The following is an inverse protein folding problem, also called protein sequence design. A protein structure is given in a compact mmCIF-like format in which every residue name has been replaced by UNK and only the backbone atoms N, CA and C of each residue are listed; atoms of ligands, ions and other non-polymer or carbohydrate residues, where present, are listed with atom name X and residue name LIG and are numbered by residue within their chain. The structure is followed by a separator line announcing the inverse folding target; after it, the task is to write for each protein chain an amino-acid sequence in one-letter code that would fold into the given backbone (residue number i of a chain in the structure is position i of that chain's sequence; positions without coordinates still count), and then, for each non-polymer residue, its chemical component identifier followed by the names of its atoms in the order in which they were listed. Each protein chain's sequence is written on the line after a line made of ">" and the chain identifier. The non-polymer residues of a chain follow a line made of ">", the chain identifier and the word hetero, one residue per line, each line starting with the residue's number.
data_IF_380107670241
#
_entry.id   IF_380107670241
#
_cell.length_a   1.000
_cell.length_b   1.000
_cell.length_c   1.000
_cell.angle_alpha   90.00
_cell.angle_beta   90.00
_cell.angle_gamma   90.00
#
_symmetry.space_group_name_H-M   'P 1'
#
loop_
_entity.id
_entity.type
_entity.pdbx_description
1 polymer ?
#
# COMPACT_ATOMS: atom_id res chain seq x y z
N UNK A 1 -13.27 0.62 -42.68
CA UNK A 1 -14.03 0.05 -41.21
C UNK A 1 -12.57 -0.57 -41.55
N UNK A 2 -11.62 0.23 -40.01
CA UNK A 2 -10.07 -0.31 -39.89
C UNK A 2 -10.14 -1.86 -39.70
N UNK A 3 -8.72 -2.82 -39.80
CA UNK A 3 -9.36 -4.17 -40.15
C UNK A 3 -9.09 -4.79 -38.42
N UNK A 4 -9.01 -3.32 -37.83
CA UNK A 4 -8.96 -3.79 -35.82
C UNK A 4 -10.53 -4.14 -35.81
N UNK A 5 -11.31 -3.24 -36.12
CA UNK A 5 -12.80 -3.41 -35.55
C UNK A 5 -13.52 -4.82 -36.31
N UNK A 6 -12.52 -5.19 -37.63
CA UNK A 6 -13.75 -6.98 -37.99
C UNK A 6 -12.89 -7.81 -36.85
N UNK A 7 -11.53 -7.52 -36.68
CA UNK A 7 -10.84 -8.39 -35.26
C UNK A 7 -11.30 -8.68 -34.36
N UNK A 8 -11.78 -7.71 -33.93
CA UNK A 8 -12.30 -7.82 -32.49
C UNK A 8 -13.82 -7.59 -32.09
N UNK A 9 -14.91 -7.85 -33.07
CA UNK A 9 -16.19 -7.71 -32.96
C UNK A 9 -16.84 -8.69 -32.24
N UNK A 10 -15.87 -9.50 -32.55
CA UNK A 10 -16.54 -11.16 -31.60
C UNK A 10 -16.04 -10.33 -30.13
N UNK A 11 -15.46 -9.78 -29.52
CA UNK A 11 -15.18 -9.54 -28.35
C UNK A 11 -16.18 -8.37 -27.55
N UNK A 12 -17.25 -8.15 -28.59
CA UNK A 12 -18.22 -7.15 -28.25
C UNK A 12 -19.64 -7.59 -28.39
N UNK A 13 -19.73 -9.07 -28.36
CA UNK A 13 -21.19 -9.58 -28.78
C UNK A 13 -22.17 -9.69 -27.73
N UNK A 14 -22.93 -9.62 -27.17
CA UNK A 14 -23.56 -9.34 -26.36
C UNK A 14 -23.83 -10.67 -24.81
N UNK A 15 -22.64 -11.81 -25.65
CA UNK A 15 -22.93 -13.34 -24.51
C UNK A 15 -21.79 -13.07 -24.03
N UNK A 16 -21.62 -12.32 -22.96
CA UNK A 16 -20.20 -11.78 -21.92
C UNK A 16 -20.26 -13.03 -20.97
N UNK A 17 -19.90 -14.87 -21.22
CA UNK A 17 -19.79 -15.44 -20.48
C UNK A 17 -18.58 -15.36 -19.80
N UNK A 18 -17.46 -14.25 -20.06
CA UNK A 18 -15.94 -14.12 -19.48
C UNK A 18 -16.12 -13.61 -18.18
N UNK A 19 -15.28 -14.73 -17.47
CA UNK A 19 -14.96 -14.61 -16.43
C UNK A 19 -15.05 -13.39 -15.72
N UNK A 20 -15.67 -12.96 -15.30
CA UNK A 20 -15.66 -11.31 -14.35
C UNK A 20 -14.08 -11.38 -13.30
N UNK A 21 -13.42 -10.65 -14.12
CA UNK A 21 -12.19 -10.26 -13.49
C UNK A 21 -12.39 -9.76 -12.18
N UNK A 22 -12.14 -10.66 -11.26
CA UNK A 22 -11.66 -10.53 -9.86
C UNK A 22 -10.39 -9.70 -9.66
N UNK A 23 -10.85 -8.47 -9.58
CA UNK A 23 -9.55 -7.57 -9.23
C UNK A 23 -9.69 -7.66 -7.92
N UNK A 24 -8.92 -8.71 -7.33
CA UNK A 24 -8.47 -8.80 -5.99
C UNK A 24 -7.32 -8.09 -6.17
N UNK A 25 -7.60 -6.67 -4.98
CA UNK A 25 -6.61 -5.94 -4.93
C UNK A 25 -5.08 -6.55 -4.77
N UNK A 26 -4.02 -6.65 -5.43
CA UNK A 26 -2.99 -6.80 -5.13
C UNK A 26 -2.60 -6.36 -3.65
N UNK A 27 -1.73 -7.59 -3.19
CA UNK A 27 -1.50 -7.60 -1.42
C UNK A 27 -0.40 -6.51 -1.05
N UNK A 28 -0.33 -5.21 -1.90
CA UNK A 28 0.37 -4.14 -1.63
C UNK A 28 -0.43 -3.27 -1.43
N UNK A 29 -1.97 -3.25 -1.92
CA UNK A 29 -2.72 -2.30 -2.52
C UNK A 29 -3.98 -2.59 -1.10
N UNK A 30 -2.94 -1.19 -0.01
CA UNK A 30 -3.99 -1.56 1.30
C UNK A 30 -4.43 0.13 1.26
N UNK A 31 -6.07 0.01 1.33
CA UNK A 31 -6.62 0.98 1.92
C UNK A 31 -6.05 1.96 3.02
N UNK A 32 -6.32 3.33 2.04
CA UNK A 32 -5.43 4.57 3.16
C UNK A 32 -6.00 4.32 4.78
N UNK A 33 -7.53 4.23 5.14
CA UNK A 33 -7.81 4.31 6.15
C UNK A 33 -6.59 3.24 7.02
N UNK A 34 -6.94 1.77 6.17
CA UNK A 34 -5.90 0.83 6.86
C UNK A 34 -4.60 1.44 7.17
N UNK A 35 -3.68 1.63 6.09
CA UNK A 35 -2.65 2.08 6.27
C UNK A 35 -1.99 3.32 7.28
N UNK A 36 -2.94 3.78 7.00
CA UNK A 36 -2.79 5.12 8.39
C UNK A 36 -2.69 4.58 9.71
N UNK A 37 -4.33 3.44 9.87
CA UNK A 37 -3.99 2.54 11.17
C UNK A 37 -3.00 1.56 11.43
N UNK A 38 -2.52 1.29 10.32
CA UNK A 38 -1.19 0.34 10.81
C UNK A 38 -0.26 1.04 11.03
N UNK A 39 -0.15 1.82 10.25
CA UNK A 39 1.34 3.23 10.28
C UNK A 39 1.83 3.34 12.29
N UNK A 40 0.42 3.87 12.33
CA UNK A 40 0.12 4.64 14.02
C UNK A 40 0.41 3.13 14.62
N UNK A 41 -0.14 1.56 14.55
CA UNK A 41 0.08 0.67 15.15
C UNK A 41 2.21 0.42 15.22
N UNK A 42 2.31 0.37 14.02
CA UNK A 42 3.63 0.32 13.79
C UNK A 42 4.44 1.69 14.85
N UNK A 43 4.38 2.81 14.36
CA UNK A 43 4.73 3.53 15.67
C UNK A 43 4.93 3.41 16.94
N UNK A 44 3.40 2.73 17.75
CA UNK A 44 2.95 2.82 18.44
C UNK A 44 3.40 1.99 19.42
N UNK A 45 3.80 0.59 18.56
CA UNK A 45 4.92 -0.66 18.93
C UNK A 45 6.19 -0.68 19.12
N UNK A 46 6.70 -0.34 18.18
CA UNK A 46 7.82 -0.62 17.38
C UNK A 46 8.95 0.92 17.50
N UNK A 47 8.37 1.88 17.86
CA UNK A 47 8.98 3.21 18.21
C UNK A 47 9.46 2.91 20.00
N UNK A 48 10.76 2.85 19.87
CA UNK A 48 11.45 3.24 21.49
C UNK A 48 11.17 4.35 22.04
N UNK A 49 11.03 5.55 21.03
CA UNK A 49 10.54 6.64 21.80
C UNK A 49 9.38 7.66 20.46
N UNK A 50 8.15 8.03 20.73
CA UNK A 50 7.17 8.43 20.06
C UNK A 50 7.26 9.82 19.39
N UNK A 51 8.36 10.48 20.35
CA UNK A 51 8.68 11.63 19.35
C UNK A 51 9.81 12.02 18.32
N UNK A 52 10.54 10.91 18.52
CA UNK A 52 11.25 11.21 17.17
C UNK A 52 11.42 10.09 16.12
N UNK A 53 10.11 8.96 16.37
CA UNK A 53 9.96 8.31 15.04
C UNK A 53 9.90 8.64 13.48
N UNK A 54 9.04 9.64 13.39
CA UNK A 54 8.82 10.07 12.39
C UNK A 54 10.25 11.23 11.66
N UNK A 55 10.74 11.28 12.31
CA UNK A 55 12.17 11.98 12.11
C UNK A 55 13.27 10.69 11.45
N UNK A 56 13.03 9.90 12.53
CA UNK A 56 13.96 8.87 12.53
C UNK A 56 13.58 8.12 10.78
N UNK A 57 12.17 7.68 10.86
CA UNK A 57 11.67 6.79 9.94
C UNK A 57 12.08 7.64 8.50
N UNK A 58 12.04 9.04 8.28
CA UNK A 58 11.95 9.87 7.19
C UNK A 58 14.06 10.08 6.92
N UNK A 59 14.66 10.24 7.56
CA UNK A 59 15.70 10.33 7.18
C UNK A 59 16.27 8.97 7.07
N UNK A 60 15.80 7.15 7.63
CA UNK A 60 15.96 6.00 6.70
C UNK A 60 15.57 6.59 5.46
N UNK A 61 14.56 6.90 5.38
CA UNK A 61 13.76 6.86 3.90
C UNK A 61 14.66 7.42 2.44
N UNK A 62 15.15 9.04 3.40
CA UNK A 62 16.62 9.62 2.54
C UNK A 62 17.15 8.76 2.59
N UNK A 63 18.40 7.96 3.27
CA UNK A 63 18.98 6.77 2.56
C UNK A 63 18.56 5.21 1.98
N UNK A 64 17.33 4.96 2.49
CA UNK A 64 17.24 3.67 1.27
C UNK A 64 17.01 3.84 0.00
N UNK A 65 17.67 2.96 -0.74
CA UNK A 65 18.04 3.04 -2.36
C UNK A 65 16.69 2.83 -3.42
N UNK A 66 16.04 1.76 -2.15
CA UNK A 66 14.85 1.42 -3.32
C UNK A 66 14.05 2.72 -3.10
N UNK A 67 13.65 3.63 -2.40
CA UNK A 67 12.66 4.96 -2.25
C UNK A 67 13.95 5.98 -3.49
N UNK A 68 14.38 5.62 -3.87
CA UNK A 68 15.62 7.00 -4.62
C UNK A 68 14.56 7.14 -5.55
N UNK A 69 14.25 8.37 -5.64
CA UNK A 69 13.57 8.90 -6.60
C UNK A 69 12.29 8.98 -6.74
N UNK A 70 11.36 8.43 -5.49
CA UNK A 70 9.75 8.25 -5.51
C UNK A 70 9.36 9.22 -4.64
N UNK A 71 10.35 10.08 -3.90
CA UNK A 71 9.98 11.12 -3.08
C UNK A 71 10.79 12.14 -3.39
N UNK A 72 10.51 13.52 -2.88
CA UNK A 72 11.15 14.52 -3.20
C UNK A 72 11.62 15.47 -1.35
N UNK A 73 12.20 16.17 -1.56
CA UNK A 73 12.37 16.96 0.18
C UNK A 73 10.95 17.34 0.24
N UNK A 74 10.45 18.66 -0.62
CA UNK A 74 8.90 18.57 -0.26
C UNK A 74 7.86 17.21 0.75
N UNK A 75 8.21 16.51 -0.15
CA UNK A 75 7.11 15.38 0.05
C UNK A 75 7.85 14.95 1.86
N UNK A 76 9.36 14.98 1.91
CA UNK A 76 9.54 14.33 3.50
C UNK A 76 9.11 15.60 4.77
N UNK A 77 9.37 16.71 4.26
CA UNK A 77 8.85 17.77 5.12
C UNK A 77 7.28 17.49 4.90
N UNK A 78 7.00 17.60 4.55
CA UNK A 78 5.09 17.18 4.67
C UNK A 78 5.46 16.20 5.72
N UNK A 79 5.80 15.25 5.25
CA UNK A 79 5.45 13.70 6.27
C UNK A 79 6.31 14.47 7.59
N UNK A 80 6.92 15.16 8.00
CA UNK A 80 7.58 15.46 9.24
C UNK A 80 7.21 16.72 9.86
N UNK A 81 6.37 17.53 9.12
CA UNK A 81 5.71 18.72 9.50
C UNK A 81 4.06 17.95 10.03
N UNK A 82 3.85 16.96 10.01
CA UNK A 82 2.28 16.12 9.83
C UNK A 82 1.33 17.12 9.14
N UNK A 83 1.51 17.63 7.86
CA UNK A 83 1.06 18.33 6.88
C UNK A 83 0.57 17.29 5.70
N UNK A 84 1.44 16.42 5.72
CA UNK A 84 0.80 14.75 4.84
C UNK A 84 0.25 13.65 5.49
N UNK A 85 -0.67 12.84 5.28
CA UNK A 85 -0.59 11.42 6.27
C UNK A 85 0.67 10.74 5.03
N UNK A 86 1.52 9.47 6.27
CA UNK A 86 1.96 9.14 5.74
C UNK A 86 1.20 7.47 4.70
N UNK A 87 1.96 7.22 3.99
CA UNK A 87 1.01 6.20 2.96
C UNK A 87 2.38 4.42 2.75
N UNK A 88 2.66 4.26 1.31
CA UNK A 88 2.88 3.26 1.43
C UNK A 88 4.49 3.64 1.57
N UNK A 89 5.10 4.88 1.20
CA UNK A 89 6.41 4.79 0.99
C UNK A 89 6.57 4.66 2.55
N UNK A 90 6.37 4.95 3.61
CA UNK A 90 6.40 5.17 4.91
C UNK A 90 6.28 4.37 5.36
N UNK A 91 5.13 3.24 5.15
CA UNK A 91 4.72 1.70 5.45
C UNK A 91 6.15 0.92 5.03
N UNK A 92 6.37 1.09 3.91
CA UNK A 92 7.76 0.33 3.41
C UNK A 92 9.03 0.13 4.12
N UNK A 93 9.40 1.96 4.29
CA UNK A 93 10.57 2.03 5.11
C UNK A 93 10.27 2.08 6.29
N UNK A 94 8.75 1.63 7.30
CA UNK A 94 9.05 1.28 8.30
C UNK A 94 9.10 -0.39 8.44
N UNK A 95 8.53 -1.14 7.76
CA UNK A 95 9.15 -2.53 7.60
C UNK A 95 10.77 -2.87 7.49
N UNK A 96 11.16 -2.26 6.54
CA UNK A 96 12.38 -2.32 6.29
C UNK A 96 13.11 -1.97 7.52
N UNK A 97 13.23 -1.02 8.20
CA UNK A 97 14.08 -0.29 9.41
C UNK A 97 13.57 -1.03 10.57
N UNK A 98 12.68 -1.61 10.84
CA UNK A 98 12.35 -2.78 11.98
C UNK A 98 12.25 -4.21 11.48
N UNK A 99 12.94 -4.53 10.09
CA UNK A 99 13.36 -5.95 10.02
C UNK A 99 11.77 -6.97 9.76
N UNK A 100 10.78 -5.93 9.66
CA UNK A 100 9.34 -6.76 10.23
C UNK A 100 8.77 -7.20 8.87
N UNK A 101 8.12 -8.51 8.88
CA UNK A 101 7.29 -9.00 7.75
C UNK A 101 6.15 -9.03 8.46
N UNK A 102 5.40 -8.06 7.87
CA UNK A 102 4.14 -8.07 7.86
C UNK A 102 3.19 -8.79 7.43
N UNK A 103 2.21 -9.64 7.52
CA UNK A 103 1.34 -10.69 7.35
C UNK A 103 -0.27 -9.86 7.54
N UNK A 104 -1.00 -8.91 6.42
CA UNK A 104 -2.46 -8.30 6.20
C UNK A 104 -3.62 -9.62 6.57
N UNK A 105 -3.79 -9.47 7.39
CA UNK A 105 -5.28 -10.23 7.28
C UNK A 105 -6.47 -9.84 6.96
N UNK A 106 -7.26 -9.81 6.39
CA UNK A 106 -8.94 -9.69 6.35
C UNK A 106 -9.54 -10.10 7.25
N UNK A 107 -10.30 -9.19 8.11
CA UNK A 107 -11.16 -9.96 9.12
C UNK A 107 -12.39 -9.73 8.51
N UNK A 108 -13.40 -10.19 8.89
CA UNK A 108 -14.68 -10.00 8.33
C UNK A 108 -15.70 -9.36 9.17
N UNK A 109 -16.82 -8.89 9.17
CA UNK A 109 -17.30 -7.87 10.30
C UNK A 109 -17.36 -8.72 11.88
N UNK A 110 -17.13 -9.51 12.03
CA UNK A 110 -16.91 -10.58 12.82
C UNK A 110 -16.03 -10.77 13.64
N UNK A 111 -14.72 -10.29 12.88
CA UNK A 111 -13.19 -10.12 13.44
C UNK A 111 -12.43 -11.66 13.41
N UNK A 112 -13.04 -12.25 12.49
CA UNK A 112 -12.77 -13.86 12.43
C UNK A 112 -11.92 -14.22 11.06
N UNK A 113 -11.07 -14.55 10.77
CA UNK A 113 -10.41 -14.36 9.49
C UNK A 113 -11.17 -15.48 8.43
N UNK A 114 -10.60 -14.75 7.13
CA UNK A 114 -11.33 -15.22 6.11
C UNK A 114 -10.55 -16.23 5.34
N UNK A 115 -10.23 -17.13 5.45
CA UNK A 115 -9.82 -18.20 4.57
C UNK A 115 -10.67 -18.33 3.32
N UNK A 116 -9.95 -17.11 2.42
CA UNK A 116 -9.87 -17.15 1.14
C UNK A 116 -9.05 -18.68 0.30
N UNK A 117 -9.94 -19.75 0.24
CA UNK A 117 -8.95 -20.83 -0.87
C UNK A 117 -9.07 -20.21 -2.14
N UNK A 118 -7.77 -20.38 -2.62
CA UNK A 118 -7.24 -19.86 -4.42
C UNK A 118 -7.70 -21.13 -4.70
#
# INVERSE_FOLDING_TARGET
>A
MHEWHVRYEHLISENDDREELSVSLPIWYLPEDIRTSLFNCLRYHLASAPADYVTVLTEFMEELTDLQGLFDKEYINAIRNSDAAPGELELFAALQIHGCDVEVKTLNKTCTGVNSKL
#
